data_IF_392681266356
#
_entry.id   IF_392681266356
#
_cell.length_a   1.000
_cell.length_b   1.000
_cell.length_c   1.000
_cell.angle_alpha   90.00
_cell.angle_beta   90.00
_cell.angle_gamma   90.00
#
_symmetry.space_group_name_H-M   'P 1'
#
loop_
_entity.id
_entity.type
_entity.pdbx_description
1 polymer ?
#
# COMPACT_ATOMS: atom_id res chain seq x y z
N UNK A 1 23.98 0.86 56.20
CA UNK A 1 23.66 2.06 54.66
C UNK A 1 24.35 1.12 53.56
N UNK A 2 25.71 1.24 53.66
CA UNK A 2 26.33 0.68 51.97
C UNK A 2 25.71 -0.54 51.68
N UNK A 3 25.48 -1.84 51.98
CA UNK A 3 24.71 -2.86 51.93
C UNK A 3 23.49 -2.61 50.98
N UNK A 4 22.66 -1.93 51.53
CA UNK A 4 21.22 -1.43 51.39
C UNK A 4 21.24 -0.78 49.94
N UNK A 5 22.22 0.18 49.55
CA UNK A 5 22.40 0.85 48.49
C UNK A 5 22.98 0.19 47.51
N UNK A 6 23.78 -0.96 47.53
CA UNK A 6 24.04 -2.11 46.66
C UNK A 6 22.71 -3.14 46.34
N UNK A 7 21.81 -3.76 46.99
CA UNK A 7 21.09 -4.14 46.75
C UNK A 7 19.61 -3.49 46.02
N UNK A 8 19.55 -1.92 46.74
CA UNK A 8 18.99 -1.16 45.66
C UNK A 8 19.00 -1.50 44.24
N UNK A 9 20.65 -1.20 43.94
CA UNK A 9 21.63 -1.26 42.73
C UNK A 9 21.18 -2.39 41.77
N UNK A 10 21.56 -3.20 42.53
CA UNK A 10 20.76 -4.31 41.88
C UNK A 10 19.49 -4.91 41.44
N UNK A 11 18.22 -4.58 42.01
CA UNK A 11 17.11 -4.36 42.04
C UNK A 11 16.76 -3.85 40.77
N UNK A 12 17.23 -2.40 40.97
CA UNK A 12 16.89 -1.38 39.77
C UNK A 12 17.23 -1.84 38.58
N UNK A 13 18.57 -2.40 38.59
CA UNK A 13 19.10 -3.15 37.05
C UNK A 13 18.41 -4.67 36.64
N UNK A 14 18.00 -5.41 37.75
CA UNK A 14 16.92 -6.45 37.25
C UNK A 14 15.32 -5.48 36.99
N UNK A 15 14.64 -4.37 37.24
CA UNK A 15 13.87 -4.28 36.51
C UNK A 15 14.20 -3.35 35.29
N UNK A 16 15.22 -2.98 34.85
CA UNK A 16 15.34 -1.95 33.79
C UNK A 16 15.63 -3.19 32.65
N UNK A 17 16.18 -4.66 32.95
CA UNK A 17 16.55 -5.32 32.13
C UNK A 17 15.36 -6.12 32.04
N UNK A 18 14.25 -6.13 32.85
CA UNK A 18 13.42 -7.28 32.72
C UNK A 18 12.23 -6.10 31.57
N UNK A 19 11.74 -5.06 31.67
CA UNK A 19 11.61 -3.89 30.86
C UNK A 19 12.39 -3.63 29.26
N UNK A 20 13.45 -4.03 29.67
CA UNK A 20 14.01 -3.71 27.81
C UNK A 20 13.52 -5.28 27.43
N UNK A 21 13.47 -6.09 27.74
CA UNK A 21 13.13 -7.69 27.56
C UNK A 21 11.81 -7.50 27.03
N UNK A 22 10.94 -7.00 27.74
CA UNK A 22 9.29 -6.82 27.56
C UNK A 22 9.16 -5.16 25.80
N UNK A 23 10.18 -4.55 26.21
CA UNK A 23 9.99 -3.51 25.33
C UNK A 23 10.32 -4.00 23.73
N UNK A 24 11.50 -5.10 23.80
CA UNK A 24 11.88 -5.66 22.62
C UNK A 24 11.13 -6.60 22.38
N UNK A 25 10.49 -7.43 23.02
CA UNK A 25 9.03 -8.61 22.65
C UNK A 25 7.86 -7.65 22.05
N UNK A 26 7.62 -6.57 22.75
CA UNK A 26 6.03 -5.66 22.47
C UNK A 26 7.05 -5.35 20.87
N UNK A 27 8.11 -4.39 20.79
CA UNK A 27 8.56 -4.22 19.05
C UNK A 27 8.27 -5.08 18.49
N UNK A 28 8.91 -6.41 18.41
CA UNK A 28 8.29 -7.61 17.23
C UNK A 28 7.04 -8.13 17.05
N UNK A 29 6.32 -8.01 17.85
CA UNK A 29 4.77 -8.20 17.83
C UNK A 29 3.97 -6.98 17.49
N UNK A 30 4.59 -5.78 17.60
CA UNK A 30 4.05 -4.40 16.78
C UNK A 30 4.21 -4.62 15.10
N UNK A 31 5.67 -4.91 15.26
CA UNK A 31 6.08 -5.32 13.80
C UNK A 31 5.56 -6.79 12.59
N UNK A 32 4.99 -7.89 13.41
CA UNK A 32 4.40 -8.60 12.96
C UNK A 32 2.65 -7.95 13.12
N UNK A 33 2.70 -7.73 13.46
CA UNK A 33 0.83 -6.76 13.41
C UNK A 33 1.02 -5.93 12.09
N UNK A 34 1.92 -5.59 12.36
CA UNK A 34 1.72 -4.31 11.03
C UNK A 34 1.88 -5.33 9.90
N UNK A 35 2.70 -6.02 9.85
CA UNK A 35 2.72 -6.65 8.60
C UNK A 35 1.55 -7.40 8.20
N UNK A 36 1.08 -8.14 8.98
CA UNK A 36 -0.56 -8.67 9.11
C UNK A 36 -1.53 -7.63 8.50
N UNK A 37 -1.69 -6.71 9.26
CA UNK A 37 -2.45 -5.82 8.92
C UNK A 37 -2.31 -4.67 7.47
N UNK A 38 -1.05 -4.72 6.92
CA UNK A 38 -1.27 -4.79 5.57
C UNK A 38 -1.03 -5.16 4.81
N UNK A 39 -1.05 -6.79 5.07
CA UNK A 39 -1.11 -7.76 3.81
C UNK A 39 -3.09 -7.64 3.54
N UNK A 40 -3.87 -7.80 5.41
CA UNK A 40 -4.81 -7.93 5.06
C UNK A 40 -5.63 -7.01 4.31
N UNK A 41 -4.71 -5.32 4.40
CA UNK A 41 -5.57 -4.21 4.03
C UNK A 41 -5.33 -4.51 2.35
N UNK A 42 -4.43 -5.29 1.75
CA UNK A 42 -3.91 -5.49 0.51
C UNK A 42 -4.79 -6.34 -0.33
N UNK A 43 -5.42 -7.58 0.26
CA UNK A 43 -6.52 -8.45 0.70
C UNK A 43 -7.81 -8.07 0.18
N UNK A 44 -8.08 -7.13 1.08
CA UNK A 44 -9.33 -6.06 1.25
C UNK A 44 -9.68 -5.69 0.10
N UNK A 45 -8.34 -4.75 -0.04
CA UNK A 45 -8.77 -3.83 -1.52
C UNK A 45 -8.31 -4.14 -2.74
N UNK A 46 -7.84 -5.70 -3.05
CA UNK A 46 -8.23 -5.92 -4.41
C UNK A 46 -9.58 -7.02 -4.23
N UNK A 47 -10.09 -7.50 -3.28
CA UNK A 47 -11.46 -7.78 -3.12
C UNK A 47 -12.31 -6.99 -3.66
N UNK A 48 -12.08 -5.22 -3.27
CA UNK A 48 -13.49 -4.31 -3.32
C UNK A 48 -13.10 -3.92 -4.62
N UNK A 49 -12.38 -4.09 -5.52
CA UNK A 49 -11.29 -4.03 -6.73
C UNK A 49 -11.93 -4.72 -7.58
N UNK A 50 -12.19 -6.18 -7.50
CA UNK A 50 -12.58 -7.08 -8.27
C UNK A 50 -14.10 -7.17 -8.02
N UNK A 51 -14.44 -6.84 -6.97
CA UNK A 51 -16.01 -6.84 -6.51
C UNK A 51 -17.02 -5.63 -7.37
N UNK A 52 -16.41 -4.52 -7.59
CA UNK A 52 -16.66 -2.94 -8.57
C UNK A 52 -17.57 -3.74 -9.83
N UNK A 53 -18.47 -3.05 -9.88
CA UNK A 53 -19.12 -3.49 -11.46
C UNK A 53 -18.30 -3.21 -12.80
N UNK A 54 -17.32 -1.89 -12.56
CA UNK A 54 -16.22 -1.64 -13.91
C UNK A 54 -14.78 -2.48 -13.97
N UNK A 55 -14.88 -3.61 -12.94
CA UNK A 55 -14.17 -5.10 -13.09
C UNK A 55 -14.49 -6.22 -13.86
N UNK A 56 -16.12 -6.13 -14.39
CA UNK A 56 -16.57 -6.72 -15.37
C UNK A 56 -16.61 -6.75 -16.87
N UNK A 57 -15.81 -5.32 -16.67
CA UNK A 57 -15.49 -4.80 -18.15
C UNK A 57 -14.61 -5.95 -18.57
N UNK A 58 -14.73 -6.53 -20.00
CA UNK A 58 -13.67 -7.17 -20.72
C UNK A 58 -12.38 -6.22 -21.20
N UNK A 59 -11.12 -6.29 -20.95
CA UNK A 59 -9.90 -5.12 -21.33
C UNK A 59 -9.93 -4.75 -22.21
N UNK A 60 -10.77 -5.17 -23.34
CA UNK A 60 -10.83 -4.06 -24.93
C UNK A 60 -11.50 -2.55 -24.14
N UNK A 61 -12.56 -2.88 -23.61
CA UNK A 61 -13.58 -2.22 -23.42
C UNK A 61 -12.61 -1.39 -22.80
N UNK A 62 -12.19 -1.18 -21.53
CA UNK A 62 -11.57 -0.25 -20.76
C UNK A 62 -10.49 -0.05 -21.52
N UNK A 63 -9.73 -0.87 -22.64
CA UNK A 63 -8.92 0.54 -23.08
C UNK A 63 -9.31 1.40 -23.97
N UNK A 64 -10.37 1.07 -25.12
CA UNK A 64 -11.57 1.57 -25.34
C UNK A 64 -11.46 2.96 -24.61
N UNK A 65 -12.29 3.05 -23.32
CA UNK A 65 -12.26 3.76 -22.27
C UNK A 65 -10.99 4.65 -22.44
N UNK A 66 -10.13 4.13 -22.12
CA UNK A 66 -9.16 4.85 -21.82
C UNK A 66 -8.18 5.91 -22.92
N UNK A 67 -8.41 5.29 -24.40
CA UNK A 67 -8.20 6.25 -25.61
C UNK A 67 -9.45 7.12 -25.66
N UNK A 68 -10.63 7.02 -25.24
CA UNK A 68 -11.73 7.94 -25.28
C UNK A 68 -11.30 8.94 -24.70
N UNK A 69 -11.02 8.68 -23.40
CA UNK A 69 -10.72 9.46 -22.48
C UNK A 69 -9.66 10.68 -22.71
N UNK A 70 -8.44 9.80 -23.45
CA UNK A 70 -7.17 10.78 -23.78
C UNK A 70 -7.81 11.75 -24.97
N UNK A 71 -8.85 11.23 -25.88
CA UNK A 71 -9.21 12.24 -27.26
C UNK A 71 -9.80 13.13 -26.71
N UNK A 72 -11.00 12.74 -25.66
CA UNK A 72 -11.43 13.86 -25.05
C UNK A 72 -11.08 15.06 -24.29
N UNK A 73 -9.78 14.93 -23.63
CA UNK A 73 -9.10 15.94 -23.02
C UNK A 73 -7.77 16.34 -23.80
N UNK A 74 -7.74 15.79 -24.46
CA UNK A 74 -6.18 15.93 -25.73
C UNK A 74 -5.98 17.31 -25.51
N UNK A 75 -6.69 18.22 -25.59
CA UNK A 75 -6.85 19.75 -25.60
C UNK A 75 -6.23 19.89 -24.25
N UNK A 76 -7.19 19.25 -23.33
CA UNK A 76 -6.66 19.64 -21.69
C UNK A 76 -5.36 20.15 -21.70
N UNK A 77 -5.39 21.20 -20.24
CA UNK A 77 -4.05 21.20 -19.82
C UNK A 77 -3.59 19.82 -18.64
N UNK A 78 -2.47 19.28 -18.77
CA UNK A 78 -2.28 17.75 -18.26
C UNK A 78 -2.91 16.39 -18.83
N UNK A 79 -3.41 16.69 -20.49
CA UNK A 79 -3.80 15.63 -21.27
C UNK A 79 -2.89 14.83 -21.04
N UNK A 80 -1.20 14.36 -21.31
CA UNK A 80 -0.53 13.69 -20.82
C UNK A 80 -0.54 12.76 -19.40
N UNK A 81 -1.18 13.42 -18.18
CA UNK A 81 -1.44 12.35 -17.29
C UNK A 81 -2.78 11.39 -17.13
N UNK A 82 -3.56 11.74 -18.43
CA UNK A 82 -4.39 10.84 -17.87
C UNK A 82 -4.40 9.39 -17.42
N UNK A 83 -3.53 9.00 -19.08
CA UNK A 83 -2.85 7.54 -19.12
C UNK A 83 -2.36 7.27 -17.08
N UNK A 84 -1.79 8.04 -17.05
CA UNK A 84 -0.73 7.92 -15.25
C UNK A 84 -2.22 7.66 -14.74
N UNK A 85 -3.00 8.75 -14.67
CA UNK A 85 -4.13 8.48 -13.82
C UNK A 85 -4.76 7.33 -13.56
N UNK A 86 -5.31 6.69 -14.58
CA UNK A 86 -5.68 5.68 -14.54
C UNK A 86 -4.88 3.87 -14.46
N UNK A 87 -3.45 4.45 -14.49
CA UNK A 87 -2.88 3.36 -14.14
C UNK A 87 -2.84 3.35 -12.92
N UNK A 88 -2.85 4.44 -12.06
CA UNK A 88 -3.25 4.51 -10.38
C UNK A 88 -3.89 3.83 -9.98
N UNK A 89 -5.24 3.39 -10.93
CA UNK A 89 -6.33 3.18 -10.09
C UNK A 89 -6.76 1.90 -9.08
N UNK A 90 -6.06 0.90 -10.29
CA UNK A 90 -6.45 -0.34 -9.82
C UNK A 90 -5.04 -1.54 -10.60
N UNK A 91 -4.58 -2.35 -9.92
CA UNK A 91 -3.26 -3.47 -10.49
C UNK A 91 -3.71 -4.00 -11.50
N UNK A 92 -5.52 -3.46 -12.06
CA UNK A 92 -6.05 -4.47 -13.25
C UNK A 92 -5.75 -3.77 -14.26
N UNK A 93 -6.15 -2.22 -14.07
CA UNK A 93 -6.38 -1.37 -15.21
C UNK A 93 -5.17 -0.85 -15.49
N UNK A 94 -3.46 -0.84 -14.40
CA UNK A 94 -2.54 -0.57 -14.66
C UNK A 94 -2.09 -1.72 -15.42
N UNK A 95 -2.27 -2.77 -15.77
CA UNK A 95 -2.31 -4.15 -16.91
C UNK A 95 -2.66 -3.72 -18.07
N UNK A 96 -4.25 -3.03 -17.90
CA UNK A 96 -4.72 -2.89 -19.32
C UNK A 96 -4.19 -1.37 -20.14
N UNK A 97 -3.73 -0.88 -19.45
CA UNK A 97 -3.15 0.47 -19.42
C UNK A 97 -2.09 0.16 -20.41
N UNK A 98 -1.14 -0.42 -19.83
CA UNK A 98 0.61 -1.10 -19.83
C UNK A 98 0.02 -2.07 -20.81
N UNK A 99 -0.63 -2.67 -21.19
CA UNK A 99 -0.92 -3.79 -22.12
C UNK A 99 -1.31 -3.30 -23.68
N UNK A 100 -1.73 -1.74 -23.45
CA UNK A 100 -3.07 -1.09 -24.45
C UNK A 100 -1.49 -0.33 -25.59
N UNK A 101 -0.89 -0.26 -26.09
CA UNK A 101 0.42 0.97 -26.97
C UNK A 101 -0.25 1.61 -27.97
N UNK A 102 -2.20 1.44 -28.15
CA UNK A 102 -2.45 2.54 -28.59
C UNK A 102 -2.38 4.02 -27.57
N UNK A 103 -2.65 3.97 -26.50
CA UNK A 103 -2.05 5.15 -25.49
C UNK A 103 -1.16 5.40 -25.29
N UNK A 104 0.20 5.15 -25.47
CA UNK A 104 1.58 5.29 -25.05
C UNK A 104 2.01 6.29 -26.58
N UNK A 105 1.06 6.06 -27.93
CA UNK A 105 2.09 6.49 -29.44
C UNK A 105 1.62 8.30 -29.28
N UNK A 106 1.25 8.84 -28.20
CA UNK A 106 1.43 10.52 -27.90
C UNK A 106 1.88 10.83 -26.69
N UNK A 107 2.91 10.62 -26.30
CA UNK A 107 3.78 10.89 -24.97
C UNK A 107 4.44 11.88 -25.29
#
# INVERSE_FOLDING_TARGET
MKQCLRNRIASIAAQMNEIETTRAQLISTLAELDITLKTLQIEHGTIVNQTSPIASLPNEVLADIFATLQEVFKEAPCSEMIISHVSHVTAHWRQVALGTPKLWTRI
#
